data_IF_737091918910
#
_entry.id   IF_737091918910
#
_cell.length_a   1.000
_cell.length_b   1.000
_cell.length_c   1.000
_cell.angle_alpha   90.00
_cell.angle_beta   90.00
_cell.angle_gamma   90.00
#
_symmetry.space_group_name_H-M   'P 1'
#
loop_
_entity.id
_entity.type
_entity.pdbx_description
1 polymer ?
#
# COMPACT_ATOMS: atom_id res chain seq x y z
N UNK A 1 11.20 1.71 3.40
CA UNK A 1 11.25 0.80 5.38
C UNK A 1 9.87 0.87 5.41
N UNK A 2 9.43 -0.61 5.55
CA UNK A 2 8.51 -0.77 5.91
C UNK A 2 8.55 -1.11 7.54
N UNK A 3 7.43 0.14 8.06
CA UNK A 3 7.11 0.14 9.44
C UNK A 3 6.23 -0.21 10.24
N UNK A 4 5.78 -1.70 11.17
CA UNK A 4 4.61 -2.26 11.06
C UNK A 4 4.54 -1.49 12.76
N UNK A 5 3.00 -0.56 12.92
CA UNK A 5 3.12 -0.38 13.84
C UNK A 5 1.69 -0.87 14.53
N UNK A 6 1.96 -1.11 15.68
CA UNK A 6 0.78 -1.56 16.56
C UNK A 6 0.88 -1.02 17.68
N UNK A 7 -0.43 -0.34 18.04
CA UNK A 7 -0.75 0.43 19.42
C UNK A 7 -1.26 -0.98 20.23
N UNK A 8 -0.84 -0.74 21.79
CA UNK A 8 -1.11 -1.77 22.56
C UNK A 8 -2.23 -1.96 22.87
N UNK A 9 -2.86 -2.93 22.56
CA UNK A 9 -4.19 -3.67 23.34
C UNK A 9 -3.93 -5.32 23.94
N UNK A 10 -4.44 -5.71 25.08
CA UNK A 10 -4.00 -6.87 25.05
C UNK A 10 -5.19 -8.06 25.51
N UNK A 11 -4.53 -9.37 25.25
CA UNK A 11 -5.21 -10.42 25.49
C UNK A 11 -6.28 -10.98 24.23
N UNK A 12 -6.31 -12.02 23.42
CA UNK A 12 -6.54 -13.62 24.49
C UNK A 12 -5.44 -15.02 23.43
N UNK A 13 -5.38 -15.82 24.38
CA UNK A 13 -4.99 -16.65 22.75
C UNK A 13 -4.93 -17.41 21.73
N UNK A 14 -4.35 -17.46 20.87
CA UNK A 14 -3.99 -18.53 19.84
C UNK A 14 -4.70 -17.97 18.33
N UNK A 15 -3.70 -17.12 17.87
CA UNK A 15 -3.42 -17.73 16.23
C UNK A 15 -1.67 -17.23 16.55
N UNK A 16 -0.96 -18.02 16.51
CA UNK A 16 0.54 -17.76 15.93
C UNK A 16 0.70 -17.64 14.09
N UNK A 17 0.03 -16.81 14.00
CA UNK A 17 0.24 -15.81 12.54
C UNK A 17 1.41 -15.45 12.66
N UNK A 18 2.60 -15.83 11.73
CA UNK A 18 3.95 -15.32 11.84
C UNK A 18 3.75 -14.11 10.98
N UNK A 19 4.42 -13.15 11.65
CA UNK A 19 4.21 -11.63 10.95
C UNK A 19 4.89 -11.92 9.75
N UNK A 20 4.46 -11.59 8.20
CA UNK A 20 4.84 -12.15 7.01
C UNK A 20 6.36 -11.18 6.93
N UNK A 21 7.35 -11.68 6.15
CA UNK A 21 9.07 -11.13 6.31
C UNK A 21 8.61 -10.30 5.59
N UNK A 22 9.78 -9.11 5.56
CA UNK A 22 9.94 -7.76 4.86
C UNK A 22 9.91 -7.82 3.48
N UNK A 23 10.36 -9.05 3.14
CA UNK A 23 10.31 -9.31 1.68
C UNK A 23 9.20 -9.30 1.10
N UNK A 24 8.45 -10.35 1.61
CA UNK A 24 7.18 -10.67 1.02
C UNK A 24 6.32 -9.39 1.11
N UNK A 25 6.32 -9.12 2.47
CA UNK A 25 5.87 -7.28 2.38
C UNK A 25 5.96 -6.34 1.22
N UNK A 26 7.18 -6.48 0.78
CA UNK A 26 7.27 -5.55 -0.55
C UNK A 26 6.93 -5.97 -1.76
N UNK A 27 6.75 -7.33 -1.85
CA UNK A 27 6.05 -7.86 -2.92
C UNK A 27 4.72 -7.28 -3.00
N UNK A 28 3.94 -7.62 -1.95
CA UNK A 28 2.73 -6.97 -1.35
C UNK A 28 2.34 -5.70 -1.96
N UNK A 29 3.49 -4.86 -1.38
CA UNK A 29 3.34 -3.45 -2.03
C UNK A 29 3.37 -3.18 -3.23
N UNK A 30 4.29 -4.23 -4.20
CA UNK A 30 4.53 -3.57 -5.51
C UNK A 30 3.63 -4.03 -6.23
N UNK A 31 2.97 -5.13 -5.95
CA UNK A 31 1.63 -5.64 -6.48
C UNK A 31 0.13 -4.86 -6.26
N UNK A 32 0.39 -4.33 -5.32
CA UNK A 32 -1.05 -3.10 -4.83
C UNK A 32 -0.60 -2.09 -5.67
N UNK A 33 0.35 -1.89 -5.89
CA UNK A 33 0.52 -0.47 -7.02
C UNK A 33 0.32 -0.98 -8.66
N UNK A 34 0.76 -2.09 -8.89
CA UNK A 34 0.35 -2.65 -10.35
C UNK A 34 -0.99 -2.96 -10.41
N UNK A 35 -1.52 -3.01 -9.37
CA UNK A 35 -3.32 -3.32 -9.07
C UNK A 35 -4.03 -1.90 -9.45
N UNK A 36 -3.35 -1.02 -8.33
CA UNK A 36 -4.25 0.31 -8.63
C UNK A 36 -3.74 0.88 -9.92
N UNK A 37 -2.47 0.68 -10.83
CA UNK A 37 -2.31 1.10 -12.14
C UNK A 37 -3.07 0.22 -12.96
N UNK A 38 -3.97 -0.67 -12.74
CA UNK A 38 -4.84 -1.50 -13.51
C UNK A 38 -4.23 -2.49 -14.27
N UNK A 39 -2.72 -2.72 -14.14
CA UNK A 39 -1.72 -3.91 -14.82
C UNK A 39 -2.58 -5.35 -14.49
N UNK A 40 -2.64 -5.77 -15.74
CA UNK A 40 -3.19 -7.31 -15.65
C UNK A 40 -1.94 -8.09 -14.69
N UNK A 41 -1.81 -9.01 -14.29
CA UNK A 41 -0.67 -9.52 -13.40
C UNK A 41 -1.02 -11.18 -13.67
N UNK A 42 -2.36 -11.83 -14.35
CA UNK A 42 -2.41 -12.72 -14.59
C UNK A 42 -1.28 -13.69 -15.42
N UNK A 43 -0.78 -14.91 -15.11
CA UNK A 43 -0.04 -15.36 -16.01
C UNK A 43 -0.43 -15.51 -17.52
N UNK A 44 0.84 -14.85 -18.06
CA UNK A 44 0.46 -15.01 -19.60
C UNK A 44 0.48 -16.41 -20.11
N UNK A 45 -0.59 -16.15 -21.01
CA UNK A 45 -1.03 -18.08 -22.14
C UNK A 45 0.06 -18.25 -22.53
N UNK A 46 0.35 -19.16 -23.20
CA UNK A 46 1.53 -19.76 -24.45
C UNK A 46 1.26 -18.81 -25.53
N UNK A 47 -0.08 -18.27 -25.64
CA UNK A 47 -0.07 -17.67 -26.70
C UNK A 47 0.18 -15.91 -26.52
N UNK A 48 0.70 -15.28 -25.04
CA UNK A 48 0.83 -14.17 -25.02
C UNK A 48 1.48 -13.25 -25.86
N UNK A 49 1.32 -12.27 -26.79
CA UNK A 49 2.07 -11.33 -27.29
C UNK A 49 3.09 -10.71 -26.67
N UNK A 50 3.80 -9.93 -27.26
CA UNK A 50 5.17 -9.71 -27.15
C UNK A 50 4.99 -8.75 -26.06
N UNK A 51 3.77 -7.75 -26.05
CA UNK A 51 3.35 -6.43 -25.57
C UNK A 51 2.48 -6.92 -24.04
N UNK A 52 2.47 -7.91 -23.92
CA UNK A 52 1.85 -8.37 -22.09
C UNK A 52 2.68 -8.16 -21.43
N UNK A 53 2.44 -7.28 -19.88
CA UNK A 53 3.35 -7.28 -18.91
C UNK A 53 3.85 -8.66 -18.18
N UNK A 54 5.00 -8.81 -18.23
CA UNK A 54 5.80 -9.91 -17.75
C UNK A 54 5.46 -9.65 -15.95
N UNK A 55 4.66 -8.86 -14.91
CA UNK A 55 4.58 -8.73 -13.57
C UNK A 55 3.59 -9.94 -13.41
N UNK A 56 3.81 -10.46 -12.61
CA UNK A 56 3.29 -11.59 -12.12
C UNK A 56 2.67 -11.44 -10.24
N UNK A 57 1.38 -12.02 -10.07
CA UNK A 57 1.10 -12.03 -8.53
C UNK A 57 2.04 -13.15 -7.87
N UNK A 58 2.24 -12.10 -6.51
CA UNK A 58 3.64 -12.81 -5.88
C UNK A 58 2.97 -14.58 -5.12
N UNK A 59 3.57 -14.87 -5.61
CA UNK A 59 3.18 -16.35 -4.64
C UNK A 59 3.87 -16.29 -3.35
N UNK A 60 2.91 -17.27 -2.13
CA UNK A 60 1.73 -18.09 -3.45
C UNK A 60 0.60 -17.32 -2.87
N UNK A 61 -0.33 -17.20 -4.22
CA UNK A 61 -1.64 -16.38 -4.50
C UNK A 61 -2.76 -17.31 -4.63
N UNK A 62 -4.16 -16.67 -3.84
CA UNK A 62 -4.85 -17.35 -4.46
C UNK A 62 -5.96 -16.80 -5.26
N UNK A 63 -6.95 -17.18 -6.08
CA UNK A 63 -7.70 -16.63 -7.02
C UNK A 63 -8.96 -16.47 -6.42
N UNK A 64 -9.45 -15.20 -6.03
CA UNK A 64 -10.70 -14.42 -5.63
C UNK A 64 -11.50 -14.20 -6.75
N UNK A 65 -12.91 -14.40 -6.13
CA UNK A 65 -13.96 -14.34 -7.47
C UNK A 65 -14.18 -12.80 -7.28
N UNK A 66 -14.22 -12.34 -6.55
CA UNK A 66 -14.52 -10.52 -6.78
C UNK A 66 -12.25 -9.75 -5.55
N UNK A 67 -12.97 -8.92 -6.71
CA UNK A 67 -11.70 -7.67 -6.20
C UNK A 67 -12.22 -6.34 -6.45
N UNK A 68 -12.37 -5.71 -5.20
CA UNK A 68 -13.44 -4.42 -5.14
C UNK A 68 -11.66 -3.38 -5.41
N UNK A 69 -11.94 -2.89 -6.26
CA UNK A 69 -11.34 -1.26 -6.40
C UNK A 69 -11.71 0.28 -6.32
N UNK A 70 -11.44 0.60 -5.47
CA UNK A 70 -12.24 2.43 -5.36
C UNK A 70 -10.94 3.25 -5.09
N UNK A 71 -11.05 4.16 -6.06
CA UNK A 71 -10.05 5.23 -6.15
C UNK A 71 -10.99 6.63 -5.96
N UNK A 72 -10.67 7.67 -5.33
CA UNK A 72 -10.96 8.69 -4.86
C UNK A 72 -10.01 10.15 -5.18
N UNK A 73 -10.43 10.92 -5.84
CA UNK A 73 -9.17 12.35 -5.85
C UNK A 73 -10.12 13.02 -5.59
N UNK A 74 -9.37 14.39 -4.96
CA UNK A 74 -9.43 15.63 -4.08
C UNK A 74 -8.35 15.89 -3.04
N UNK A 75 -9.02 16.84 -2.34
CA UNK A 75 -8.42 17.67 -1.14
C UNK A 75 -8.83 16.93 0.32
N UNK A 76 -7.98 15.61 0.44
CA UNK A 76 -8.46 15.39 1.32
C UNK A 76 -7.26 15.14 2.41
N UNK A 77 -8.09 15.68 3.78
CA UNK A 77 -7.03 16.23 4.57
C UNK A 77 -6.65 15.12 5.79
N UNK A 78 -5.54 14.83 6.36
CA UNK A 78 -5.13 13.76 7.02
C UNK A 78 -6.30 13.08 7.89
N UNK A 79 -7.06 13.82 8.11
CA UNK A 79 -8.18 13.69 9.11
C UNK A 79 -9.15 12.36 8.46
N UNK A 80 -9.34 12.82 7.24
CA UNK A 80 -10.48 12.07 6.21
C UNK A 80 -9.80 11.06 5.94
N UNK A 81 -8.41 11.05 5.54
CA UNK A 81 -7.60 9.68 5.69
C UNK A 81 -7.97 8.78 6.90
N UNK A 82 -7.34 9.12 7.91
CA UNK A 82 -7.53 8.63 9.09
C UNK A 82 -8.82 7.95 9.44
N UNK A 83 -9.72 9.03 9.15
CA UNK A 83 -11.29 7.89 9.34
C UNK A 83 -11.89 7.19 8.51
N UNK A 84 -11.39 6.71 7.51
CA UNK A 84 -11.45 6.09 6.47
C UNK A 84 -10.65 4.85 6.78
N UNK A 85 -9.34 5.21 7.37
CA UNK A 85 -8.68 3.98 7.65
C UNK A 85 -9.21 3.16 9.17
N UNK A 86 -10.02 4.04 9.96
CA UNK A 86 -10.56 3.79 10.93
C UNK A 86 -12.00 2.56 10.71
N UNK A 87 -12.77 3.53 9.36
CA UNK A 87 -13.97 3.08 9.02
C UNK A 87 -13.92 0.96 8.58
N UNK A 88 -11.89 1.25 7.50
CA UNK A 88 -11.92 -0.13 7.13
C UNK A 88 -11.65 -1.58 8.30
N UNK A 89 -10.59 -0.53 8.81
CA UNK A 89 -9.98 -1.53 10.44
C UNK A 89 -11.64 -2.20 10.87
N UNK A 90 -12.35 -1.37 11.08
CA UNK A 90 -14.09 -1.49 11.43
C UNK A 90 -14.76 -3.04 11.05
N UNK A 91 -14.55 -2.83 9.79
CA UNK A 91 -15.40 -4.01 8.51
C UNK A 91 -14.71 -4.69 8.18
N UNK A 92 -13.20 -4.76 7.86
CA UNK A 92 -12.73 -5.74 7.55
C UNK A 92 -12.73 -6.86 7.98
N UNK A 93 -13.11 -7.10 9.32
CA UNK A 93 -13.35 -8.37 10.48
C UNK A 93 -14.98 -8.86 9.81
N UNK A 94 -15.68 -7.79 9.92
CA UNK A 94 -17.34 -8.43 9.39
C UNK A 94 -17.40 -9.00 7.78
N UNK A 95 -16.75 -8.44 7.17
CA UNK A 95 -17.01 -8.72 5.82
C UNK A 95 -15.77 -9.98 5.30
N UNK A 96 -15.15 -10.12 6.00
CA UNK A 96 -14.32 -12.07 6.13
C UNK A 96 -13.02 -11.64 4.66
N UNK A 97 -12.89 -10.60 4.98
CA UNK A 97 -11.97 -10.29 3.95
C UNK A 97 -10.30 -10.58 4.18
N UNK A 98 -9.64 -11.02 3.41
CA UNK A 98 -8.02 -11.36 4.13
C UNK A 98 -7.15 -10.08 4.34
N UNK A 99 -7.28 -9.13 3.65
CA UNK A 99 -6.61 -7.43 3.74
C UNK A 99 -7.20 -6.71 3.38
N UNK A 100 -7.15 -5.39 3.64
CA UNK A 100 -7.16 -4.50 2.34
C UNK A 100 -6.35 -3.74 2.29
N UNK A 101 -5.92 -3.13 1.00
CA UNK A 101 -5.05 -2.24 0.53
C UNK A 101 -5.35 -0.63 0.50
N UNK A 102 -4.69 0.01 0.70
CA UNK A 102 -4.87 1.39 0.60
C UNK A 102 -3.77 2.52 0.05
N UNK A 103 -3.84 3.21 -0.91
CA UNK A 103 -2.65 4.02 -1.54
C UNK A 103 -2.98 5.44 -1.63
N UNK A 104 -2.21 6.01 -0.95
CA UNK A 104 -2.77 7.47 -1.10
C UNK A 104 -1.34 7.94 -1.43
N UNK A 105 -2.01 8.76 -2.28
CA UNK A 105 -0.98 10.00 -3.20
C UNK A 105 -1.41 11.54 -2.85
N UNK A 106 -0.03 12.18 -2.68
CA UNK A 106 0.27 13.56 -2.01
C UNK A 106 0.08 13.97 -3.38
N UNK A 107 0.27 15.59 -3.33
CA UNK A 107 0.56 16.16 -4.26
C UNK A 107 1.76 16.56 -5.43
N UNK A 108 2.05 16.58 -6.50
CA UNK A 108 3.41 17.15 -6.74
C UNK A 108 3.92 18.59 -5.92
N UNK A 109 2.88 19.28 -6.39
CA UNK A 109 3.56 20.69 -6.07
C UNK A 109 2.62 20.94 -4.76
N UNK A 110 3.31 20.60 -3.28
CA UNK A 110 2.64 20.57 -2.74
C UNK A 110 3.43 21.91 -1.95
N UNK A 111 2.86 23.13 -1.81
CA UNK A 111 3.68 24.65 -1.16
C UNK A 111 4.26 24.94 -0.02
N UNK A 112 4.25 23.39 0.88
CA UNK A 112 4.26 23.63 2.58
C UNK A 112 5.63 22.61 2.42
N UNK A 113 5.92 21.75 1.32
CA UNK A 113 7.13 21.28 1.16
C UNK A 113 8.29 22.66 0.88
N UNK A 114 9.43 22.20 1.99
CA UNK A 114 10.79 22.94 1.89
C UNK A 114 11.31 22.48 0.94
N UNK A 115 11.14 22.90 -0.73
CA UNK A 115 12.43 23.25 -1.79
C UNK A 115 13.32 22.76 -1.14
N UNK A 116 14.29 21.69 -0.93
CA UNK A 116 15.76 21.80 -1.29
C UNK A 116 16.23 22.19 -2.31
N UNK A 117 17.35 22.86 -2.60
CA UNK A 117 17.98 22.85 -3.61
C UNK A 117 18.51 21.90 -4.60
N UNK A 118 18.27 20.78 -4.18
CA UNK A 118 18.18 19.24 -4.97
C UNK A 118 16.41 18.83 -5.51
N UNK A 119 15.69 19.71 -5.30
CA UNK A 119 14.44 19.99 -5.84
C UNK A 119 14.30 20.90 -7.21
N UNK A 120 15.47 20.84 -8.16
CA UNK A 120 15.51 21.52 -9.34
C UNK A 120 14.21 20.47 -9.71
N UNK A 121 13.27 20.96 -9.95
CA UNK A 121 12.07 21.03 -11.33
C UNK A 121 11.87 20.16 -12.23
N UNK A 122 12.29 18.92 -12.18
CA UNK A 122 12.09 17.88 -12.74
C UNK A 122 12.06 16.28 -12.70
N UNK A 123 12.03 16.03 -10.92
CA UNK A 123 12.20 14.79 -10.36
C UNK A 123 10.80 15.19 -8.76
N UNK A 124 10.53 16.29 -9.17
CA UNK A 124 9.03 16.40 -7.80
C UNK A 124 8.65 14.96 -7.87
N UNK A 125 8.90 14.27 -6.76
CA UNK A 125 7.94 13.06 -6.32
C UNK A 125 6.56 13.19 -5.69
N UNK A 126 5.30 13.01 -6.07
CA UNK A 126 4.28 13.33 -4.69
C UNK A 126 4.56 12.38 -4.03
N UNK A 127 4.22 12.46 -2.66
CA UNK A 127 4.67 11.99 -1.53
C UNK A 127 3.94 10.46 -1.60
N UNK A 128 3.77 9.19 -1.18
CA UNK A 128 3.25 8.07 -1.41
C UNK A 128 3.26 7.63 0.09
N UNK A 129 1.94 6.62 0.09
CA UNK A 129 2.34 5.20 1.19
C UNK A 129 1.15 5.10 1.03
N UNK A 130 1.66 3.43 0.95
CA UNK A 130 0.71 2.09 0.87
C UNK A 130 0.50 1.91 2.51
N UNK A 131 -0.44 1.18 2.28
CA UNK A 131 -0.67 0.60 3.66
C UNK A 131 -1.92 -0.54 3.53
N UNK A 132 -1.09 -2.15 4.03
CA UNK A 132 -1.97 -3.06 4.20
C UNK A 132 -2.59 -3.36 5.34
N UNK A 133 -3.93 -3.21 5.81
CA UNK A 133 -4.36 -3.82 6.75
C UNK A 133 -5.00 -4.82 7.18
N UNK A 134 -5.21 -5.85 8.21
CA UNK A 134 -5.06 -7.24 7.82
C UNK A 134 -6.30 -7.23 8.99
N UNK A 135 -6.82 -8.48 9.04
CA UNK A 135 -8.20 -9.04 9.76
C UNK A 135 -8.57 -8.44 11.19
N UNK A 136 -7.07 -8.35 11.62
CA UNK A 136 -6.49 -8.04 13.34
C UNK A 136 -6.55 -6.98 13.64
N UNK A 137 -6.44 -6.06 12.41
CA UNK A 137 -6.79 -4.54 12.97
C UNK A 137 -4.50 -3.97 13.31
N UNK A 138 -3.85 -5.38 12.58
CA UNK A 138 -2.50 -4.54 12.34
C UNK A 138 -2.36 -4.33 10.74
N UNK A 139 -1.25 -2.90 11.35
CA UNK A 139 -1.13 -2.59 9.35
C UNK A 139 0.25 -3.00 9.23
N UNK A 140 0.91 -2.50 7.92
CA UNK A 140 2.35 -2.17 7.63
C UNK A 140 1.88 -1.12 6.69
N UNK A 141 2.59 -0.21 6.91
CA UNK A 141 2.58 1.02 6.23
C UNK A 141 3.88 1.30 4.96
N UNK A 142 3.97 1.64 4.00
CA UNK A 142 5.30 1.96 3.36
C UNK A 142 5.03 2.97 2.68
N UNK A 143 6.03 3.91 2.75
CA UNK A 143 6.22 5.14 2.63
C UNK A 143 7.68 5.41 1.29
N UNK A 144 6.96 6.09 0.29
CA UNK A 144 8.30 6.42 -0.72
C UNK A 144 9.56 7.17 -0.07
N UNK A 145 10.46 7.14 0.06
CA UNK A 145 11.57 7.72 0.59
C UNK A 145 11.85 8.86 1.01
N UNK A 146 11.62 9.49 2.01
CA UNK A 146 11.84 11.02 2.10
C UNK A 146 13.25 11.13 1.79
N UNK A 147 14.00 11.79 0.71
CA UNK A 147 15.27 12.27 0.64
C UNK A 147 16.22 12.30 2.23
N UNK A 148 16.62 11.61 2.71
CA UNK A 148 17.52 12.17 4.19
C UNK A 148 18.06 13.02 3.70
N UNK A 149 18.34 14.56 3.87
CA UNK A 149 19.47 15.27 3.85
C UNK A 149 20.50 15.12 5.18
N UNK A 150 21.76 14.60 4.70
CA UNK A 150 22.35 14.18 5.92
C UNK A 150 23.09 15.31 5.64
N UNK A 151 23.02 16.38 6.69
CA UNK A 151 23.47 17.77 6.79
C UNK A 151 25.31 17.23 7.24
N UNK A 152 26.14 17.96 6.35
CA UNK A 152 27.53 17.35 6.30
C UNK A 152 27.41 19.35 7.33
#
# INVERSE_FOLDING_TARGET
>A
MAAILSDDAVADGKTTDKIPDDETLLRVQEWLGAVVCGVDCRPSSEDAEEFVSTYSCPEPSEETGQLYVGQWSGFFSRTCVQQLLDVLRQNLPKEGFPFCGVVVHGFDDDPTQTLTEKHSQLLARAPETSIVLLPDGRYCSFRSPKDVVRRS
#
